data_IF_639029741736
#
_entry.id   IF_639029741736
#
_cell.length_a   1.000
_cell.length_b   1.000
_cell.length_c   1.000
_cell.angle_alpha   90.00
_cell.angle_beta   90.00
_cell.angle_gamma   90.00
#
_symmetry.space_group_name_H-M   'P 1'
#
loop_
_entity.id
_entity.type
_entity.pdbx_description
1 polymer ?
#
# COMPACT_ATOMS: atom_id res chain seq x y z
N UNK A 1 -2.37 8.97 41.74
CA UNK A 1 -3.29 7.87 40.80
C UNK A 1 -2.71 8.60 39.46
N UNK A 2 -2.15 9.03 38.66
CA UNK A 2 -1.74 9.98 37.70
C UNK A 2 -2.76 9.58 36.32
N UNK A 3 -3.76 9.57 36.07
CA UNK A 3 -4.67 9.72 35.04
C UNK A 3 -4.04 10.63 33.57
N UNK A 4 -2.78 10.40 33.49
CA UNK A 4 -2.34 10.89 32.21
C UNK A 4 -1.17 10.33 31.85
N UNK A 5 -1.82 9.03 31.24
CA UNK A 5 -0.98 8.38 30.46
C UNK A 5 -1.82 7.18 30.12
N UNK A 6 -2.92 7.18 29.79
CA UNK A 6 -3.75 6.36 29.19
C UNK A 6 -4.15 7.02 27.20
N UNK A 7 -2.91 7.56 27.36
CA UNK A 7 -3.05 8.15 25.62
C UNK A 7 -3.23 7.08 24.46
N UNK A 8 -4.32 6.89 24.12
CA UNK A 8 -4.54 6.43 22.74
C UNK A 8 -3.54 6.52 21.93
N UNK A 9 -2.52 5.83 21.44
CA UNK A 9 -1.82 6.17 20.60
C UNK A 9 -2.10 5.39 19.24
N UNK A 10 -2.63 6.51 18.42
CA UNK A 10 -3.85 5.83 17.06
C UNK A 10 -2.98 6.17 16.47
N UNK A 11 -2.29 5.95 15.03
CA UNK A 11 -1.73 6.25 13.88
C UNK A 11 -2.30 5.13 13.08
N UNK A 12 -2.59 5.61 11.50
CA UNK A 12 -3.44 4.84 10.47
C UNK A 12 -2.87 5.06 9.05
N UNK A 13 -3.23 4.22 7.92
CA UNK A 13 -2.75 4.24 6.78
C UNK A 13 -4.19 4.30 5.60
N UNK A 14 -4.65 4.93 4.93
CA UNK A 14 -5.14 4.76 3.56
C UNK A 14 -4.77 5.23 2.56
N UNK A 15 -5.23 4.82 1.23
CA UNK A 15 -6.40 3.90 1.36
C UNK A 15 -5.92 2.16 1.89
N UNK A 16 -6.93 1.82 2.75
CA UNK A 16 -6.95 0.23 3.23
C UNK A 16 -7.09 -0.29 1.93
N UNK A 17 -7.59 -0.38 0.74
CA UNK A 17 -7.85 -1.28 -0.42
C UNK A 17 -7.33 -0.62 -1.36
N UNK A 18 -6.83 -0.72 -2.43
CA UNK A 18 -6.63 -0.10 -3.39
C UNK A 18 -6.64 -1.78 -5.27
N UNK A 19 -7.52 -1.06 -5.80
CA UNK A 19 -8.07 -2.18 -6.83
C UNK A 19 -7.82 -1.26 -7.86
N UNK A 20 -6.96 -1.61 -8.71
CA UNK A 20 -6.34 -0.90 -10.30
C UNK A 20 -6.56 -1.55 -11.37
N UNK A 21 -6.34 -0.99 -12.53
CA UNK A 21 -6.70 -1.90 -13.55
C UNK A 21 -4.85 -1.35 -13.94
N UNK A 22 -4.41 -2.95 -14.86
CA UNK A 22 -2.92 -2.64 -14.98
C UNK A 22 -2.71 -2.03 -16.42
N UNK A 23 -1.92 -0.58 -16.01
CA UNK A 23 -1.77 0.11 -17.37
C UNK A 23 0.27 0.24 -17.16
N UNK A 24 0.30 0.57 -18.47
CA UNK A 24 1.46 0.68 -18.93
C UNK A 24 2.39 1.78 -18.92
N UNK A 25 1.32 2.62 -17.92
CA UNK A 25 2.08 4.13 -18.10
C UNK A 25 2.20 4.53 -16.51
N UNK A 26 2.87 5.51 -15.77
CA UNK A 26 3.79 5.89 -14.74
C UNK A 26 2.31 5.96 -13.78
N UNK A 27 1.90 4.96 -12.87
CA UNK A 27 0.75 4.77 -11.99
C UNK A 27 1.77 5.38 -10.78
N UNK A 28 0.98 6.03 -9.95
CA UNK A 28 1.39 6.42 -8.53
C UNK A 28 0.10 6.80 -7.27
N UNK A 29 -0.05 5.79 -6.69
CA UNK A 29 -0.92 6.16 -5.57
C UNK A 29 0.05 6.67 -4.10
N UNK A 30 -0.22 7.88 -3.52
CA UNK A 30 0.35 8.17 -2.81
C UNK A 30 -0.80 7.37 -1.07
N UNK A 31 0.22 6.98 -0.43
CA UNK A 31 -0.23 6.62 0.86
C UNK A 31 -0.57 7.53 1.94
N UNK A 32 -1.48 7.85 2.74
CA UNK A 32 -2.09 9.03 3.60
C UNK A 32 -1.39 8.20 5.10
N UNK A 33 -1.21 8.80 5.59
CA UNK A 33 -0.84 8.85 7.13
C UNK A 33 -1.62 9.50 8.16
N UNK A 34 -2.30 8.94 9.13
CA UNK A 34 -3.34 9.69 9.71
C UNK A 34 -2.91 9.55 11.44
N UNK A 35 -3.05 10.36 11.94
CA UNK A 35 -2.64 10.26 13.55
C UNK A 35 -0.97 10.52 14.30
N UNK A 36 -0.42 9.93 14.75
CA UNK A 36 1.14 10.17 15.57
C UNK A 36 1.88 8.81 14.84
N UNK A 37 2.56 8.68 14.26
CA UNK A 37 3.32 7.43 14.40
C UNK A 37 4.32 7.74 15.49
N UNK A 38 4.98 6.54 16.35
CA UNK A 38 6.07 6.88 17.00
C UNK A 38 7.35 7.04 16.21
N UNK A 39 7.34 6.39 15.45
CA UNK A 39 9.02 6.64 14.62
C UNK A 39 8.90 6.41 12.75
N UNK A 40 10.14 6.37 12.46
CA UNK A 40 10.08 6.54 11.09
C UNK A 40 9.26 5.12 10.41
N UNK A 41 8.19 5.66 9.48
CA UNK A 41 7.93 4.47 8.77
C UNK A 41 8.34 3.45 7.70
N UNK A 42 8.05 2.78 7.91
CA UNK A 42 8.87 1.47 7.56
C UNK A 42 7.94 0.62 6.34
N UNK A 43 7.84 0.35 5.09
CA UNK A 43 7.43 -0.04 3.98
C UNK A 43 7.83 -1.74 3.74
N UNK A 44 6.93 -2.51 3.66
CA UNK A 44 7.34 -4.15 2.98
C UNK A 44 6.10 -4.34 1.92
N UNK A 45 6.70 -4.80 0.65
CA UNK A 45 5.52 -5.77 0.24
C UNK A 45 5.51 -7.12 0.41
N UNK A 46 5.04 -7.65 0.31
CA UNK A 46 4.87 -9.44 0.16
C UNK A 46 4.94 -9.93 -1.44
N UNK A 47 4.43 -9.20 -2.19
CA UNK A 47 5.45 -10.06 -3.86
C UNK A 47 5.18 -8.54 -4.54
N UNK A 48 6.66 -7.98 -4.49
CA UNK A 48 6.55 -7.03 -5.79
C UNK A 48 6.49 -6.84 -7.24
N UNK A 49 6.47 -8.51 -7.72
CA UNK A 49 6.23 -8.56 -8.50
C UNK A 49 4.99 -8.21 -9.27
N UNK A 50 4.17 -7.82 -8.39
CA UNK A 50 2.78 -7.22 -8.46
C UNK A 50 2.14 -6.26 -8.01
N UNK A 51 3.04 -5.37 -7.20
CA UNK A 51 2.82 -3.63 -6.78
C UNK A 51 4.11 -3.91 -5.72
N UNK A 52 4.56 -2.60 -5.56
CA UNK A 52 5.57 -2.43 -4.56
C UNK A 52 5.49 -0.61 -4.39
N UNK A 53 6.03 -0.30 -2.96
CA UNK A 53 5.98 1.12 -2.61
C UNK A 53 7.11 1.73 -2.15
N UNK A 54 7.54 3.02 -2.85
CA UNK A 54 8.96 3.69 -2.75
C UNK A 54 9.48 4.06 -1.20
N UNK A 55 9.98 4.93 -1.10
CA UNK A 55 10.63 5.30 0.22
C UNK A 55 9.60 6.72 0.95
N UNK A 56 8.68 7.14 0.02
CA UNK A 56 7.79 8.18 0.17
C UNK A 56 6.45 8.12 0.65
N UNK A 57 6.65 6.61 0.31
CA UNK A 57 4.96 5.72 0.87
C UNK A 57 3.85 6.16 -0.79
N UNK A 58 4.30 6.26 -1.87
CA UNK A 58 3.58 5.99 -2.97
C UNK A 58 4.19 4.38 -3.75
N UNK A 59 2.70 4.03 -3.65
CA UNK A 59 2.67 2.43 -4.30
C UNK A 59 2.38 3.02 -6.02
N UNK A 60 3.52 2.03 -6.39
CA UNK A 60 3.87 2.11 -7.92
C UNK A 60 3.37 0.59 -8.21
N UNK A 61 3.14 -0.23 -9.61
CA UNK A 61 2.42 -1.47 -10.00
C UNK A 61 3.73 -2.19 -10.96
N UNK A 62 3.92 -2.98 -10.12
CA UNK A 62 5.07 -4.19 -10.71
C UNK A 62 4.65 -4.85 -11.84
N UNK A 63 5.03 -5.78 -12.37
CA UNK A 63 4.94 -6.48 -13.99
C UNK A 63 4.12 -7.87 -14.00
N UNK A 64 2.95 -8.25 -12.70
CA UNK A 64 2.27 -9.32 -13.18
C UNK A 64 1.13 -8.26 -12.20
N UNK A 65 -0.31 -8.95 -12.52
CA UNK A 65 -1.59 -8.64 -11.97
C UNK A 65 -1.69 -10.04 -10.90
N UNK A 66 -2.60 -9.62 -9.99
CA UNK A 66 -2.67 -10.31 -8.51
C UNK A 66 -3.22 -9.56 -7.62
N UNK A 67 -2.93 -10.46 -6.46
CA UNK A 67 -3.23 -9.15 -5.35
C UNK A 67 -2.15 -9.98 -4.69
N UNK A 68 -1.75 -8.65 -3.99
CA UNK A 68 -0.34 -8.42 -2.78
C UNK A 68 -1.11 -7.58 -1.39
N UNK A 69 -0.23 -7.31 -0.74
CA UNK A 69 -0.07 -6.55 0.54
C UNK A 69 1.01 -6.08 0.92
N UNK A 70 1.04 -4.82 1.41
CA UNK A 70 2.17 -3.97 1.55
C UNK A 70 1.75 -3.63 2.96
N UNK A 71 2.57 -3.93 4.34
CA UNK A 71 2.50 -3.80 5.50
C UNK A 71 3.44 -2.62 5.87
N UNK A 72 3.25 -1.49 6.67
CA UNK A 72 3.02 -0.37 7.06
C UNK A 72 3.78 -0.52 8.71
N UNK A 73 4.99 0.10 9.38
CA UNK A 73 5.18 0.03 10.15
C UNK A 73 5.73 1.15 11.22
N UNK A 74 6.10 1.65 12.12
CA UNK A 74 6.29 2.63 12.58
C UNK A 74 7.53 2.68 13.92
N UNK A 75 7.92 0.86 14.06
CA UNK A 75 8.85 0.81 14.53
C UNK A 75 9.20 -0.79 13.90
N UNK A 76 10.92 -1.19 14.65
CA UNK A 76 11.74 -2.09 14.00
C UNK A 76 10.75 -3.40 14.65
N UNK A 77 10.31 -2.80 15.79
CA UNK A 77 9.49 -4.09 16.54
C UNK A 77 8.42 -4.73 15.90
N UNK A 78 7.93 -3.84 14.69
CA UNK A 78 6.88 -4.40 14.08
C UNK A 78 5.28 -4.45 15.05
N UNK A 79 5.41 -4.12 16.46
CA UNK A 79 3.91 -3.87 17.72
C UNK A 79 3.15 -3.02 16.91
N UNK A 80 3.23 -2.33 15.83
CA UNK A 80 1.57 -1.74 15.02
C UNK A 80 2.32 -2.22 13.93
N UNK A 81 1.69 -2.71 13.23
CA UNK A 81 1.53 -2.71 11.80
C UNK A 81 -0.19 -2.35 11.51
N UNK A 82 0.18 -1.71 10.09
CA UNK A 82 -1.13 -1.52 8.83
C UNK A 82 -0.45 -2.21 7.53
N UNK A 83 -2.07 -3.06 7.47
CA UNK A 83 -1.97 -3.56 6.06
C UNK A 83 -3.06 -2.96 4.86
N UNK A 84 -1.98 -2.43 4.07
CA UNK A 84 -3.11 -2.03 2.61
C UNK A 84 -3.11 -3.68 1.26
N UNK A 85 -3.82 -3.65 1.31
CA UNK A 85 -4.41 -4.74 0.30
C UNK A 85 -4.27 -4.00 -1.07
N UNK A 86 -3.45 -5.15 -2.10
CA UNK A 86 -3.35 -4.22 -3.34
C UNK A 86 -4.38 -5.32 -3.97
N UNK A 87 -4.98 -4.83 -5.09
CA UNK A 87 -5.27 -6.03 -6.39
C UNK A 87 -5.41 -5.02 -7.76
N UNK A 88 -3.80 -5.74 -8.52
CA UNK A 88 -4.34 -5.38 -9.83
C UNK A 88 -5.07 -6.44 -10.75
N UNK A 89 -5.37 -5.87 -11.60
CA UNK A 89 -6.58 -6.59 -12.29
C UNK A 89 -5.92 -6.13 -13.98
N UNK A 90 -6.13 -7.25 -14.81
CA UNK A 90 -6.11 -6.93 -16.31
C UNK A 90 -7.21 -5.96 -16.98
N UNK A 91 -6.96 -4.98 -17.97
CA UNK A 91 -8.12 -4.37 -18.76
C UNK A 91 -8.65 -5.51 -19.18
N UNK A 92 -9.57 -5.29 -18.66
CA UNK A 92 -11.36 -5.95 -19.42
C UNK A 92 -11.08 -4.89 -21.23
N UNK A 93 -10.71 -5.43 -21.68
CA UNK A 93 -11.25 -4.87 -23.10
C UNK A 93 -10.30 -4.30 -24.06
N UNK A 94 -8.69 -4.36 -24.04
CA UNK A 94 -7.53 -4.18 -24.57
C UNK A 94 -7.49 -5.78 -25.43
N UNK A 95 -8.55 -5.81 -26.79
CA UNK A 95 -8.78 -6.88 -27.69
C UNK A 95 -7.57 -5.54 -29.12
N UNK A 96 -6.40 -6.30 -29.50
CA UNK A 96 -5.73 -6.32 -30.59
C UNK A 96 -6.92 -6.67 -31.23
N UNK A 97 -7.71 -5.83 -32.26
CA UNK A 97 -8.54 -6.25 -32.95
C UNK A 97 -7.58 -7.28 -34.04
N UNK A 98 -8.01 -8.59 -33.88
CA UNK A 98 -7.61 -9.89 -35.26
C UNK A 98 -7.94 -8.43 -36.35
N UNK A 99 -7.26 -8.07 -37.10
CA UNK A 99 -7.56 -7.96 -38.96
C UNK A 99 -8.00 -9.23 -38.97
N UNK A 100 -9.74 -9.16 -39.86
CA UNK A 100 -9.69 -10.12 -40.76
C UNK A 100 -9.36 -10.37 -41.83
#
# INVERSE_FOLDING_TARGET
MDYEDMGFHYWDVFPKKIKVTRNWGEMSIPLSIRGAPRGELQYETVDSSIAWVDWEGRVKLGWRTGATIIMVYDSPSRDSVRYVEIEVIEEEGGGYGLPE
#
